data_IF_500098108332
#
_entry.id   IF_500098108332
#
_cell.length_a   1.000
_cell.length_b   1.000
_cell.length_c   1.000
_cell.angle_alpha   90.00
_cell.angle_beta   90.00
_cell.angle_gamma   90.00
#
_symmetry.space_group_name_H-M   'P 1'
#
loop_
_entity.id
_entity.type
_entity.pdbx_description
1 polymer ?
#
# COMPACT_ATOMS: atom_id res chain seq x y z
N UNK A 1 -8.09 5.32 -23.39
CA UNK A 1 -8.39 4.54 -22.27
C UNK A 1 -10.18 4.32 -22.82
N UNK A 2 -10.33 3.55 -23.17
CA UNK A 2 -12.01 3.43 -23.76
C UNK A 2 -12.21 3.99 -24.88
N UNK A 3 -12.44 3.88 -26.08
CA UNK A 3 -12.99 4.49 -27.12
C UNK A 3 -14.43 4.29 -27.11
N UNK A 4 -15.27 3.49 -27.06
CA UNK A 4 -16.56 3.00 -27.31
C UNK A 4 -17.50 4.13 -26.37
N UNK A 5 -18.48 4.44 -26.76
CA UNK A 5 -19.13 5.69 -25.98
C UNK A 5 -19.67 4.54 -24.59
N UNK A 6 -19.99 3.91 -24.41
CA UNK A 6 -20.39 2.76 -23.82
C UNK A 6 -19.80 3.02 -22.54
N UNK A 7 -18.33 2.24 -22.82
CA UNK A 7 -17.93 1.92 -21.63
C UNK A 7 -17.24 3.49 -21.09
N UNK A 8 -17.26 4.74 -22.12
CA UNK A 8 -16.56 5.84 -21.56
C UNK A 8 -17.59 6.51 -19.81
N UNK A 9 -19.34 6.34 -20.66
CA UNK A 9 -19.84 6.54 -19.75
C UNK A 9 -19.87 5.34 -18.53
N UNK A 10 -19.89 4.32 -18.35
CA UNK A 10 -19.36 3.58 -17.40
C UNK A 10 -18.19 3.82 -16.38
N UNK A 11 -17.45 4.15 -17.45
CA UNK A 11 -16.03 4.59 -16.30
C UNK A 11 -16.56 5.66 -15.85
N UNK A 12 -17.36 6.97 -16.74
CA UNK A 12 -18.06 7.79 -15.73
C UNK A 12 -19.07 7.68 -14.65
N UNK A 13 -19.80 6.93 -14.26
CA UNK A 13 -20.35 6.23 -13.20
C UNK A 13 -19.83 5.81 -12.03
N UNK A 14 -18.45 5.13 -12.52
CA UNK A 14 -17.44 4.43 -11.65
C UNK A 14 -16.79 5.33 -10.68
N UNK A 15 -16.12 6.28 -11.76
CA UNK A 15 -15.25 7.29 -11.42
C UNK A 15 -16.00 8.32 -10.09
N UNK A 16 -17.78 8.46 -10.37
CA UNK A 16 -17.71 9.49 -9.40
C UNK A 16 -18.06 8.48 -8.19
N UNK A 17 -18.29 7.77 -8.39
CA UNK A 17 -18.96 6.72 -6.97
C UNK A 17 -17.34 6.15 -6.59
N UNK A 18 -16.58 5.95 -7.04
CA UNK A 18 -14.93 5.57 -6.42
C UNK A 18 -14.70 6.20 -5.49
N UNK A 19 -14.78 7.60 -5.20
CA UNK A 19 -14.23 8.08 -3.81
C UNK A 19 -14.83 8.20 -3.07
N UNK A 20 -16.44 7.56 -2.67
CA UNK A 20 -17.14 6.84 -1.53
C UNK A 20 -16.48 5.56 -0.96
N UNK A 21 -15.82 4.93 -1.95
CA UNK A 21 -15.65 3.47 -1.24
C UNK A 21 -14.83 3.60 -0.03
N UNK A 22 -14.19 4.05 0.32
CA UNK A 22 -12.67 3.48 1.03
C UNK A 22 -13.65 4.71 2.45
N UNK A 23 -14.16 5.69 2.30
CA UNK A 23 -14.93 6.44 3.72
C UNK A 23 -16.26 5.44 3.95
N UNK A 24 -16.96 4.88 3.34
CA UNK A 24 -17.72 3.81 3.58
C UNK A 24 -17.19 2.56 4.28
N UNK A 25 -16.21 1.85 3.40
CA UNK A 25 -15.84 0.98 3.57
C UNK A 25 -14.86 1.33 5.85
N UNK A 26 -14.50 1.99 5.77
CA UNK A 26 -14.14 2.79 6.74
C UNK A 26 -15.51 2.61 8.16
N UNK A 27 -16.51 3.53 7.51
CA UNK A 27 -17.68 3.90 8.43
C UNK A 27 -17.86 2.69 8.95
N UNK A 28 -17.93 1.26 8.31
CA UNK A 28 -18.44 0.57 8.49
C UNK A 28 -17.56 -0.83 9.61
N UNK A 29 -16.29 -0.21 9.51
CA UNK A 29 -15.28 -0.89 10.11
C UNK A 29 -14.80 -2.26 9.17
N UNK A 30 -14.87 -2.09 7.91
CA UNK A 30 -14.52 -2.99 7.13
C UNK A 30 -12.79 -3.23 7.27
N UNK A 31 -12.14 -3.88 7.13
CA UNK A 31 -10.52 -3.86 7.16
C UNK A 31 -10.30 -3.72 5.73
N UNK A 32 -9.39 -3.18 5.55
CA UNK A 32 -8.91 -2.65 4.03
C UNK A 32 -7.46 -2.53 4.05
N UNK A 33 -7.15 -2.66 3.18
CA UNK A 33 -5.79 -3.48 2.53
C UNK A 33 -4.85 -2.55 1.82
N UNK A 34 -3.75 -2.08 1.51
CA UNK A 34 -3.09 -1.28 0.36
C UNK A 34 -2.53 -2.08 -0.60
N UNK A 35 -3.28 -1.16 -1.93
CA UNK A 35 -3.01 -2.07 -3.16
C UNK A 35 -3.18 -1.22 -4.38
N UNK A 36 -2.34 -1.32 -5.54
CA UNK A 36 -2.22 -0.28 -6.59
C UNK A 36 -3.05 -0.68 -7.78
N UNK A 37 -3.30 -2.03 -7.41
CA UNK A 37 -3.71 -2.93 -8.98
C UNK A 37 -2.69 -2.51 -10.17
N UNK A 38 -1.70 -1.65 -10.13
CA UNK A 38 -1.04 -1.67 -11.62
C UNK A 38 -1.03 -2.28 -12.55
N UNK A 39 -1.55 -2.23 -13.57
CA UNK A 39 -1.34 -2.59 -15.19
C UNK A 39 -1.12 -1.61 -15.96
N UNK A 40 -0.64 -2.54 -16.86
CA UNK A 40 0.05 -1.51 -18.45
C UNK A 40 0.40 -0.44 -18.68
N UNK A 41 1.27 -0.28 -19.31
CA UNK A 41 2.22 1.12 -19.79
C UNK A 41 3.64 1.55 -18.38
N UNK A 42 4.25 2.33 -19.00
CA UNK A 42 5.31 2.40 -18.23
C UNK A 42 5.08 4.12 -17.25
N UNK A 43 3.86 4.79 -17.60
CA UNK A 43 3.71 5.77 -16.52
C UNK A 43 2.73 5.16 -15.60
N UNK A 44 2.24 3.95 -15.63
CA UNK A 44 1.75 3.58 -14.35
C UNK A 44 2.53 3.36 -13.58
N UNK A 45 3.56 2.44 -14.09
CA UNK A 45 4.39 1.59 -13.19
C UNK A 45 5.20 3.40 -12.44
N UNK A 46 5.74 4.20 -13.07
CA UNK A 46 6.13 5.23 -12.72
C UNK A 46 5.37 5.75 -11.52
N UNK A 47 4.21 5.46 -11.38
CA UNK A 47 2.94 6.42 -10.98
C UNK A 47 2.26 5.51 -9.89
N UNK A 48 2.53 4.16 -9.58
CA UNK A 48 1.80 3.35 -8.78
C UNK A 48 2.12 4.06 -7.15
N UNK A 49 2.84 4.43 -6.58
CA UNK A 49 3.47 5.14 -5.37
C UNK A 49 2.27 6.22 -5.14
N UNK A 50 1.50 6.79 -6.19
CA UNK A 50 0.43 7.60 -5.77
C UNK A 50 -0.67 7.32 -4.78
N UNK A 51 -0.88 6.06 -4.55
CA UNK A 51 -1.66 5.48 -4.27
C UNK A 51 -1.77 6.03 -2.71
N UNK A 52 -0.37 6.42 -2.00
CA UNK A 52 -0.64 6.46 -0.50
C UNK A 52 -1.20 8.08 -0.44
N UNK A 53 -1.05 8.85 -2.14
CA UNK A 53 -1.90 10.30 -1.87
C UNK A 53 -3.69 10.12 -2.01
N UNK A 54 -3.87 9.26 -2.58
CA UNK A 54 -4.90 8.96 -3.05
C UNK A 54 -6.03 8.80 -1.40
N UNK A 55 -5.29 8.11 -0.72
CA UNK A 55 -5.59 7.86 0.74
C UNK A 55 -5.52 8.31 2.04
N UNK A 56 -4.66 9.41 1.24
CA UNK A 56 -4.85 10.65 2.77
C UNK A 56 -6.00 11.15 3.30
N UNK A 57 -7.14 11.22 2.71
CA UNK A 57 -8.53 12.12 2.69
C UNK A 57 -8.97 11.31 3.63
N UNK A 58 -8.61 10.18 3.81
CA UNK A 58 -9.49 9.13 4.34
C UNK A 58 -8.68 8.10 5.67
N UNK A 59 -7.22 8.15 5.52
CA UNK A 59 -6.87 7.72 6.44
C UNK A 59 -5.54 7.98 6.99
N UNK A 60 -4.71 7.97 8.20
CA UNK A 60 -3.49 8.90 8.33
C UNK A 60 -2.80 8.22 8.02
N UNK A 61 -1.95 8.61 8.02
CA UNK A 61 -0.21 8.38 8.04
C UNK A 61 0.12 6.46 8.90
N UNK A 62 -0.10 6.27 9.80
CA UNK A 62 -0.44 5.47 10.71
C UNK A 62 -1.29 4.45 10.06
N UNK A 63 -2.07 5.07 10.09
CA UNK A 63 -3.33 4.09 9.27
C UNK A 63 -3.29 3.43 8.00
N UNK A 64 -2.20 4.14 7.43
CA UNK A 64 -1.89 4.21 5.61
C UNK A 64 -0.50 2.68 6.37
N UNK A 65 0.20 2.90 7.23
CA UNK A 65 1.49 1.97 7.82
C UNK A 65 0.62 0.44 8.08
N UNK A 66 -0.18 0.75 8.54
CA UNK A 66 -0.87 -0.42 9.01
C UNK A 66 -1.82 -1.18 7.84
N UNK A 67 -2.06 -0.78 7.11
CA UNK A 67 -3.22 -0.75 5.44
C UNK A 67 -1.57 -2.03 4.50
N UNK A 68 -0.66 -1.29 4.28
CA UNK A 68 1.02 -1.94 3.88
C UNK A 68 1.86 -3.37 4.81
N UNK A 69 1.65 -2.89 6.15
CA UNK A 69 2.03 -4.17 7.01
C UNK A 69 1.08 -4.85 7.58
N UNK A 70 0.70 -4.32 9.07
CA UNK A 70 -0.13 -5.15 9.87
C UNK A 70 -1.44 -5.71 9.39
N UNK A 71 -2.35 -5.33 8.51
CA UNK A 71 -3.29 -5.94 7.75
C UNK A 71 -3.00 -6.68 6.79
N UNK A 72 -2.33 -6.66 5.94
CA UNK A 72 -1.03 -7.87 5.44
C UNK A 72 -0.59 -9.19 5.94
N UNK A 73 0.15 -9.04 7.06
CA UNK A 73 0.31 -9.54 8.18
C UNK A 73 -0.61 -10.60 8.87
N UNK A 74 -2.07 -10.06 8.33
CA UNK A 74 -2.86 -10.96 8.67
C UNK A 74 -3.25 -11.93 7.63
N UNK A 75 -3.54 -11.30 6.88
CA UNK A 75 -3.61 -12.26 5.42
C UNK A 75 -3.14 -13.69 5.47
N UNK A 76 -1.79 -13.93 5.65
CA UNK A 76 -1.17 -15.13 5.97
C UNK A 76 -2.15 -16.10 6.71
N UNK A 77 -2.24 -15.63 7.98
CA UNK A 77 -3.08 -16.54 9.06
C UNK A 77 -4.04 -17.68 8.48
N UNK A 78 -4.85 -16.78 7.61
CA UNK A 78 -5.87 -17.52 6.69
C UNK A 78 -6.03 -18.67 6.10
N UNK A 79 -4.49 -18.39 5.60
CA UNK A 79 -3.83 -19.83 4.98
C UNK A 79 -2.91 -20.70 5.56
N UNK A 80 -2.41 -20.29 6.72
CA UNK A 80 -1.53 -21.12 7.37
C UNK A 80 0.14 -20.98 6.57
N UNK A 81 0.29 -20.47 5.38
CA UNK A 81 1.24 -20.10 4.32
C UNK A 81 2.20 -18.96 4.74
N UNK A 82 3.31 -18.76 5.02
CA UNK A 82 3.70 -17.62 5.39
C UNK A 82 3.46 -16.96 6.78
N UNK A 83 3.14 -17.42 7.47
CA UNK A 83 3.23 -16.56 8.97
C UNK A 83 4.33 -17.03 10.09
N UNK A 84 4.90 -15.82 10.63
CA UNK A 84 3.93 -14.41 10.60
C UNK A 84 4.97 -13.52 9.63
N UNK A 85 4.25 -12.46 9.22
CA UNK A 85 4.94 -11.61 7.98
C UNK A 85 4.37 -10.34 8.25
N UNK A 86 4.78 -8.97 7.73
CA UNK A 86 4.11 -7.72 8.17
C UNK A 86 4.24 -7.43 9.59
N UNK A 87 5.04 -7.85 10.26
CA UNK A 87 5.03 -7.70 11.88
C UNK A 87 6.59 -7.78 12.38
N UNK A 88 6.95 -6.97 13.35
CA UNK A 88 8.61 -6.76 14.13
C UNK A 88 8.13 -7.91 15.12
N UNK A 89 8.75 -8.90 15.23
CA UNK A 89 8.73 -10.06 16.13
C UNK A 89 8.93 -11.20 15.95
N UNK A 90 10.16 -11.89 17.11
CA UNK A 90 10.67 -13.44 17.08
C UNK A 90 10.05 -13.90 16.23
N UNK A 91 10.81 -14.73 15.20
CA UNK A 91 10.45 -15.72 14.21
C UNK A 91 9.56 -15.44 12.91
N UNK A 92 8.98 -14.32 12.62
CA UNK A 92 8.87 -13.24 12.23
C UNK A 92 9.64 -13.17 10.89
N UNK A 93 9.55 -13.10 9.41
CA UNK A 93 11.00 -13.17 8.22
C UNK A 93 11.14 -11.75 8.49
N UNK A 94 12.23 -11.65 7.57
CA UNK A 94 13.04 -11.06 8.01
C UNK A 94 13.07 -10.07 7.12
N UNK A 95 12.31 -9.28 6.54
CA UNK A 95 11.75 -8.27 5.46
C UNK A 95 11.38 -6.94 6.07
N UNK A 96 12.36 -6.23 5.93
CA UNK A 96 12.60 -5.15 6.71
C UNK A 96 12.98 -3.60 5.58
N UNK A 97 12.43 -2.63 6.07
CA UNK A 97 12.75 -1.19 5.16
C UNK A 97 13.43 -0.13 6.62
N UNK A 98 14.70 0.28 6.06
CA UNK A 98 15.07 1.48 7.51
C UNK A 98 14.83 2.49 6.53
N UNK A 99 13.75 3.73 6.41
CA UNK A 99 13.20 4.57 6.14
C UNK A 99 13.78 5.84 7.33
N UNK A 100 14.34 6.97 6.07
CA UNK A 100 14.64 7.99 6.77
C UNK A 100 13.85 9.38 7.14
N UNK A 101 13.13 9.37 8.40
CA UNK A 101 11.67 9.76 8.61
C UNK A 101 10.88 9.03 9.26
N UNK A 102 9.67 9.30 10.12
CA UNK A 102 9.04 8.67 10.40
C UNK A 102 7.91 8.28 9.74
N UNK A 103 7.70 7.06 9.04
CA UNK A 103 5.99 6.47 8.13
C UNK A 103 4.66 6.70 8.94
N UNK A 104 5.27 6.89 10.16
CA UNK A 104 3.50 6.93 10.79
C UNK A 104 3.12 8.15 10.75
N UNK A 105 3.66 9.39 11.01
CA UNK A 105 3.97 10.57 10.89
C UNK A 105 3.54 11.39 9.09
N UNK A 106 4.27 10.73 8.41
CA UNK A 106 4.22 11.47 6.80
C UNK A 106 4.56 10.00 5.73
N UNK A 107 3.46 9.27 5.75
CA UNK A 107 3.48 7.89 4.83
C UNK A 107 4.23 8.41 3.04
N UNK A 108 4.27 9.71 2.93
CA UNK A 108 4.63 9.94 1.56
C UNK A 108 6.15 9.61 1.31
N UNK A 109 6.73 9.86 2.49
CA UNK A 109 8.33 8.95 2.66
C UNK A 109 8.04 8.01 1.91
N UNK A 110 7.22 7.14 2.01
CA UNK A 110 7.32 5.96 0.86
C UNK A 110 7.01 5.96 -0.71
N UNK A 111 6.55 7.11 -0.69
CA UNK A 111 6.84 7.30 -2.22
C UNK A 111 8.32 7.52 -3.22
N UNK A 112 9.03 7.45 -2.30
CA UNK A 112 10.51 8.02 -2.93
C UNK A 112 11.47 6.49 -2.09
N UNK A 113 11.83 6.17 -2.95
CA UNK A 113 13.06 4.85 -2.52
C UNK A 113 14.75 5.76 -1.98
N UNK A 114 14.71 6.97 -2.58
CA UNK A 114 15.73 7.82 -1.81
C UNK A 114 15.65 8.07 -0.12
N UNK A 115 14.30 7.63 0.50
CA UNK A 115 14.53 7.78 1.59
C UNK A 115 14.63 6.72 2.38
N UNK A 116 15.06 5.37 1.57
CA UNK A 116 15.28 4.09 2.51
C UNK A 116 16.34 3.78 2.39
N UNK A 117 17.23 3.40 3.73
CA UNK A 117 18.69 3.27 3.29
C UNK A 117 18.84 2.11 3.72
N UNK A 118 17.84 0.82 3.78
CA UNK A 118 18.12 -0.61 4.15
C UNK A 118 16.60 -1.28 3.17
N UNK A 119 17.07 -1.95 2.78
CA UNK A 119 16.15 -3.12 2.37
C UNK A 119 16.44 -4.34 2.45
N UNK A 120 15.84 -4.90 3.04
CA UNK A 120 16.25 -6.48 3.66
C UNK A 120 14.46 -7.23 2.86
N UNK A 121 15.07 -8.42 2.68
CA UNK A 121 14.34 -9.28 2.71
C UNK A 121 14.95 -10.94 2.54
N UNK A 122 13.93 -11.23 3.66
CA UNK A 122 14.37 -13.02 4.11
C UNK A 122 16.05 -12.56 5.01
N UNK A 123 16.30 -11.72 5.35
CA UNK A 123 17.68 -11.48 6.04
C UNK A 123 18.72 -11.32 5.31
N UNK A 124 18.53 -10.81 3.91
CA UNK A 124 19.06 -10.86 2.59
C UNK A 124 19.21 -9.36 2.80
N UNK A 125 20.08 -8.62 2.42
CA UNK A 125 20.51 -7.17 2.13
C UNK A 125 19.94 -7.07 0.44
N UNK A 126 19.56 -5.85 0.26
CA UNK A 126 19.44 -5.71 -1.19
C UNK A 126 19.52 -4.10 -1.54
N UNK A 127 19.85 -3.46 -0.53
CA UNK A 127 20.46 -2.29 -0.40
C UNK A 127 20.79 -1.69 0.82
N UNK A 128 21.97 -1.32 1.37
CA UNK A 128 22.56 -0.66 2.31
C UNK A 128 23.30 0.10 1.91
N UNK A 129 22.77 1.46 2.63
CA UNK A 129 23.48 2.64 2.14
C UNK A 129 24.28 3.35 3.67
N UNK A 130 24.43 2.11 4.44
CA UNK A 130 24.78 2.71 5.93
C UNK A 130 26.16 2.65 6.21
#
# INVERSE_FOLDING_TARGET
MFQDPIWQEKNRQVAEGAPQAMPLAKQYGVKILWRTDVFFGDDAFQNFRREFVYRDDVFTPSGQVQQVTGNYGEIPKLSGWKDPHGVIAERAYADLLLIDGDPTQDIRLLMDAGNIDLTMKNGVNYKDTL
#
